data_IF_293000467819
#
_entry.id   IF_293000467819
#
_cell.length_a   1.000
_cell.length_b   1.000
_cell.length_c   1.000
_cell.angle_alpha   90.00
_cell.angle_beta   90.00
_cell.angle_gamma   90.00
#
_symmetry.space_group_name_H-M   'P 1'
#
loop_
_entity.id
_entity.type
_entity.pdbx_description
1 polymer ?
#
# COMPACT_ATOMS: atom_id res chain seq x y z
N UNK A 1 65.58 12.50 -23.06
CA UNK A 1 64.33 12.53 -23.43
C UNK A 1 63.50 11.50 -23.63
N UNK A 2 62.80 10.58 -22.60
CA UNK A 2 61.52 10.02 -22.95
C UNK A 2 60.54 10.02 -21.54
N UNK A 3 59.48 10.65 -22.08
CA UNK A 3 57.90 10.11 -21.47
C UNK A 3 56.95 9.14 -22.31
N UNK A 4 56.45 8.59 -22.08
CA UNK A 4 55.54 8.83 -21.18
C UNK A 4 55.02 7.07 -20.00
N UNK A 5 53.83 7.61 -19.26
CA UNK A 5 53.54 6.47 -18.43
C UNK A 5 51.96 6.56 -17.92
N UNK A 6 51.52 7.58 -18.07
CA UNK A 6 50.01 7.99 -17.64
C UNK A 6 49.11 6.67 -17.77
N UNK A 7 49.16 6.08 -16.15
CA UNK A 7 47.81 4.63 -15.92
C UNK A 7 46.60 5.23 -15.36
N UNK A 8 45.55 5.55 -16.58
CA UNK A 8 44.45 5.52 -16.05
C UNK A 8 44.01 4.01 -15.73
N UNK A 9 43.55 3.92 -14.82
CA UNK A 9 42.67 2.67 -14.14
C UNK A 9 41.67 3.02 -13.66
N UNK A 10 40.53 2.93 -14.63
CA UNK A 10 38.97 3.14 -14.40
C UNK A 10 38.47 1.80 -13.92
N UNK A 11 38.33 2.57 -12.90
CA UNK A 11 37.09 1.21 -11.72
C UNK A 11 35.74 1.03 -12.29
N UNK A 12 35.47 0.00 -13.60
CA UNK A 12 33.88 0.03 -13.56
C UNK A 12 33.35 -0.45 -12.56
N UNK A 13 33.79 -0.96 -11.39
CA UNK A 13 32.90 -1.32 -10.69
C UNK A 13 32.37 -0.82 -9.46
N UNK A 14 32.47 0.24 -9.44
CA UNK A 14 31.97 1.47 -8.49
C UNK A 14 30.06 1.36 -8.41
N UNK A 15 29.85 1.81 -9.28
CA UNK A 15 28.31 2.33 -9.73
C UNK A 15 27.16 1.04 -9.54
N UNK A 16 27.29 0.10 -9.49
CA UNK A 16 26.61 -1.13 -9.24
C UNK A 16 26.66 -2.28 -8.13
N UNK A 17 27.97 -2.09 -7.15
CA UNK A 17 28.57 -1.80 -6.19
C UNK A 17 27.59 -0.95 -5.44
N UNK A 18 27.83 0.29 -5.11
CA UNK A 18 27.03 1.27 -4.56
C UNK A 18 25.54 1.32 -4.94
N UNK A 19 24.96 0.88 -6.00
CA UNK A 19 23.65 0.70 -6.09
C UNK A 19 22.82 -0.24 -5.18
N UNK A 20 23.55 -1.53 -5.44
CA UNK A 20 23.14 -2.74 -4.69
C UNK A 20 23.47 -2.46 -2.99
N UNK A 21 24.37 -1.75 -2.44
CA UNK A 21 24.46 -0.94 -1.53
C UNK A 21 23.55 -0.30 -0.97
N UNK A 22 23.31 0.35 -1.59
CA UNK A 22 22.24 1.87 -1.39
C UNK A 22 20.78 0.27 -1.55
N UNK A 23 20.46 -0.30 -3.02
CA UNK A 23 19.11 -1.07 -2.63
C UNK A 23 19.05 -2.03 -1.82
N UNK A 24 20.22 -2.55 -1.21
CA UNK A 24 19.98 -3.55 0.08
C UNK A 24 19.72 -2.52 1.67
N UNK A 25 19.80 -1.85 1.84
CA UNK A 25 19.37 -1.15 2.64
C UNK A 25 17.85 -1.33 2.90
N UNK A 26 17.39 -1.75 3.99
CA UNK A 26 16.42 -2.22 4.19
C UNK A 26 14.96 -1.64 4.34
N UNK A 27 15.00 0.04 4.67
CA UNK A 27 14.32 0.97 4.28
C UNK A 27 13.38 0.93 3.01
N UNK A 28 14.41 1.44 1.82
CA UNK A 28 14.35 1.20 0.52
C UNK A 28 13.68 0.30 -0.14
N UNK A 29 13.89 -1.12 0.49
CA UNK A 29 13.57 -2.61 -0.25
C UNK A 29 11.97 -2.33 0.32
N UNK A 30 11.61 -1.78 1.57
CA UNK A 30 10.21 -2.31 1.78
C UNK A 30 9.44 -1.24 1.21
N UNK A 31 9.44 -0.16 1.11
CA UNK A 31 9.78 1.30 0.27
C UNK A 31 8.92 0.99 -0.97
N UNK A 32 10.27 0.30 -1.81
CA UNK A 32 9.97 -0.61 -3.21
C UNK A 32 8.75 -1.68 -3.25
N UNK A 33 8.71 -2.12 -2.28
CA UNK A 33 8.05 -3.34 -2.46
C UNK A 33 6.47 -3.11 -2.08
N UNK A 34 6.02 -1.81 -1.05
CA UNK A 34 5.12 -1.13 -0.59
C UNK A 34 4.26 -0.77 -2.06
N UNK A 35 5.16 0.24 -2.76
CA UNK A 35 4.64 1.05 -3.71
C UNK A 35 4.29 0.18 -4.97
N UNK A 36 4.89 -1.05 -5.42
CA UNK A 36 4.42 -1.92 -6.58
C UNK A 36 3.55 -2.42 -6.28
N UNK A 37 3.39 -3.17 -5.51
CA UNK A 37 2.08 -3.90 -4.25
C UNK A 37 1.17 -2.83 -4.33
N UNK A 38 1.14 -1.60 -3.63
CA UNK A 38 -0.02 -0.58 -3.95
C UNK A 38 -0.53 -0.33 -5.36
N UNK A 39 0.49 -0.15 -6.16
CA UNK A 39 0.31 0.16 -8.03
C UNK A 39 -0.61 -0.71 -8.26
N UNK A 40 -0.29 -2.14 -8.06
CA UNK A 40 -0.31 -3.04 -8.86
C UNK A 40 -2.22 -3.76 -8.07
N UNK A 41 -1.98 -3.39 -6.66
CA UNK A 41 -3.53 -3.48 -6.00
C UNK A 41 -4.79 -2.40 -6.81
N UNK A 42 -4.33 -1.18 -6.74
CA UNK A 42 -5.24 -0.20 -7.25
C UNK A 42 -5.47 -0.85 -8.49
N UNK A 43 -4.87 -0.87 -10.00
CA UNK A 43 -5.13 -1.77 -10.99
C UNK A 43 -6.08 -2.57 -11.03
N UNK A 44 -6.00 -3.70 -10.10
CA UNK A 44 -7.38 -4.34 -9.28
C UNK A 44 -8.65 -4.00 -9.10
N UNK A 45 -8.29 -3.15 -8.18
CA UNK A 45 -9.71 -2.70 -7.80
C UNK A 45 -10.69 -1.57 -9.22
N UNK A 46 -9.36 -0.89 -9.66
CA UNK A 46 -9.95 -0.40 -10.90
C UNK A 46 -10.68 -0.79 -11.93
N UNK A 47 -9.78 -2.17 -12.46
CA UNK A 47 -10.80 -3.24 -13.51
C UNK A 47 -11.84 -3.76 -12.63
N UNK A 48 -12.17 -4.00 -11.34
CA UNK A 48 -12.77 -4.82 -10.44
C UNK A 48 -14.63 -3.59 -11.01
N UNK A 49 -14.07 -2.43 -10.81
CA UNK A 49 -15.06 -1.41 -10.79
C UNK A 49 -15.79 -1.23 -12.07
N UNK A 50 -14.06 -0.71 -12.81
CA UNK A 50 -14.62 -0.66 -14.48
C UNK A 50 -15.36 -1.64 -15.38
N UNK A 51 -15.10 -3.17 -15.02
CA UNK A 51 -14.85 -4.21 -15.86
C UNK A 51 -16.19 -5.30 -15.19
N UNK A 52 -16.56 -4.97 -13.91
CA UNK A 52 -17.53 -5.59 -13.65
C UNK A 52 -18.88 -5.02 -12.74
N UNK A 53 -18.29 -3.92 -12.20
CA UNK A 53 -19.18 -3.15 -11.06
C UNK A 53 -20.20 -2.10 -12.07
N UNK A 54 -19.79 -1.43 -13.01
CA UNK A 54 -20.24 -0.44 -14.14
C UNK A 54 -20.99 -1.71 -15.07
N UNK A 55 -20.72 -2.46 -15.77
CA UNK A 55 -21.92 -3.11 -16.54
C UNK A 55 -22.83 -4.13 -15.90
N UNK A 56 -22.63 -4.29 -14.23
CA UNK A 56 -23.39 -5.49 -13.71
C UNK A 56 -24.37 -4.07 -12.77
N UNK A 57 -24.22 -3.68 -12.26
CA UNK A 57 -25.04 -2.33 -11.48
C UNK A 57 -25.64 -1.53 -12.57
N UNK A 58 -24.85 -0.85 -12.94
CA UNK A 58 -24.88 0.78 -13.65
C UNK A 58 -25.64 0.46 -15.15
N UNK A 59 -25.51 -0.37 -16.22
CA UNK A 59 -25.38 -0.47 -17.25
C UNK A 59 -26.70 -1.30 -16.78
N UNK A 60 -27.45 -2.29 -16.24
CA UNK A 60 -29.15 -2.70 -16.52
C UNK A 60 -30.00 -1.28 -16.08
N UNK A 61 -28.85 -0.66 -15.08
CA UNK A 61 -29.81 0.54 -14.54
C UNK A 61 -30.43 1.44 -15.12
N UNK A 62 -28.84 1.84 -16.19
CA UNK A 62 -28.96 3.09 -17.32
C UNK A 62 -29.07 2.74 -18.87
N UNK A 63 -29.59 1.45 -19.03
CA UNK A 63 -30.38 0.86 -20.13
C UNK A 63 -31.89 1.10 -20.57
N UNK A 64 -32.35 1.38 -18.77
CA UNK A 64 -33.95 1.93 -18.77
C UNK A 64 -33.54 3.46 -18.62
N UNK A 65 -32.81 4.10 -18.70
CA UNK A 65 -32.47 5.47 -18.39
C UNK A 65 -32.25 6.56 -19.42
N UNK A 66 -31.68 5.57 -20.54
CA UNK A 66 -31.51 6.05 -22.19
C UNK A 66 -29.87 6.57 -21.49
N UNK A 67 -28.94 6.49 -22.96
CA UNK A 67 -27.66 7.54 -23.40
C UNK A 67 -26.65 6.88 -22.46
N UNK A 68 -25.48 7.38 -22.79
CA UNK A 68 -24.34 6.94 -22.54
C UNK A 68 -23.91 8.21 -22.32
N UNK A 69 -24.11 8.60 -21.09
CA UNK A 69 -24.05 10.12 -20.57
C UNK A 69 -22.95 9.95 -20.20
N UNK A 70 -21.83 9.27 -20.38
CA UNK A 70 -20.27 9.69 -20.69
C UNK A 70 -20.01 10.35 -21.90
N UNK A 71 -20.80 10.06 -22.91
CA UNK A 71 -20.45 10.95 -24.18
C UNK A 71 -21.06 11.93 -24.18
N UNK A 72 -21.84 12.29 -23.45
CA UNK A 72 -22.32 14.08 -23.54
C UNK A 72 -21.59 14.73 -23.28
N UNK A 73 -21.36 15.69 -24.60
CA UNK A 73 -21.07 16.81 -25.35
C UNK A 73 -21.85 18.13 -25.10
N UNK A 74 -21.41 19.38 -24.42
CA UNK A 74 -21.87 20.51 -24.37
C UNK A 74 -20.94 21.46 -26.15
N UNK A 75 -21.75 21.52 -26.68
CA UNK A 75 -21.32 22.74 -27.77
C UNK A 75 -19.99 21.60 -28.72
N UNK A 76 -18.81 22.63 -29.33
CA UNK A 76 -18.25 22.33 -30.26
C UNK A 76 -16.87 21.45 -29.37
N UNK A 77 -17.05 19.74 -28.73
CA UNK A 77 -15.92 19.14 -28.29
C UNK A 77 -15.94 19.32 -26.89
N UNK A 78 -16.82 19.79 -26.34
CA UNK A 78 -16.39 19.60 -24.88
C UNK A 78 -16.93 18.62 -24.09
N UNK A 79 -16.21 17.12 -23.82
CA UNK A 79 -16.64 16.63 -23.47
C UNK A 79 -16.82 16.47 -21.53
N UNK A 80 -18.32 16.98 -21.38
CA UNK A 80 -18.10 17.15 -19.79
C UNK A 80 -18.74 15.35 -19.47
N UNK A 81 -19.32 15.14 -20.09
CA UNK A 81 -19.69 13.57 -19.61
C UNK A 81 -18.78 12.40 -19.35
N UNK A 82 -17.51 12.50 -19.72
CA UNK A 82 -15.86 12.06 -19.80
C UNK A 82 -15.70 12.28 -18.35
N UNK A 83 -15.35 13.94 -18.42
CA UNK A 83 -14.60 14.15 -16.86
C UNK A 83 -16.28 13.81 -16.13
N UNK A 84 -17.40 14.02 -15.73
CA UNK A 84 -17.98 13.52 -14.82
C UNK A 84 -18.11 11.65 -14.95
N UNK A 85 -17.79 11.23 -15.91
CA UNK A 85 -17.68 9.59 -15.96
C UNK A 85 -16.21 9.54 -14.84
N UNK A 86 -15.21 10.24 -15.15
CA UNK A 86 -14.01 9.94 -14.33
C UNK A 86 -14.09 10.18 -12.87
N UNK A 87 -14.92 11.56 -12.55
CA UNK A 87 -15.34 12.01 -10.89
C UNK A 87 -16.02 10.53 -10.69
N UNK A 88 -17.07 10.31 -10.97
CA UNK A 88 -17.89 9.41 -10.38
C UNK A 88 -17.37 7.69 -10.44
N UNK A 89 -16.32 7.31 -11.62
CA UNK A 89 -15.40 6.17 -11.13
C UNK A 89 -14.55 6.21 -9.78
N UNK A 90 -14.21 7.57 -9.82
CA UNK A 90 -12.87 7.69 -8.61
C UNK A 90 -13.71 7.72 -7.09
N UNK A 91 -15.22 8.24 -7.31
CA UNK A 91 -16.24 8.05 -5.96
C UNK A 91 -16.31 6.45 -5.82
N UNK A 92 -17.03 6.01 -6.43
CA UNK A 92 -16.88 4.19 -6.64
C UNK A 92 -15.69 3.60 -6.00
N UNK A 93 -14.40 3.85 -7.22
CA UNK A 93 -13.13 3.26 -6.19
C UNK A 93 -12.90 3.53 -4.77
N UNK A 94 -13.44 4.62 -4.39
CA UNK A 94 -13.02 5.17 -2.63
C UNK A 94 -14.00 4.41 -2.20
N UNK A 95 -15.28 4.77 -2.37
CA UNK A 95 -16.49 3.27 -1.85
C UNK A 95 -15.66 1.85 -1.20
N UNK A 96 -15.33 1.73 -2.61
CA UNK A 96 -15.29 -0.04 -2.64
C UNK A 96 -13.92 -0.01 -2.07
N UNK A 97 -13.03 0.78 -2.15
CA UNK A 97 -11.82 0.56 -1.34
C UNK A 97 -12.11 0.67 0.33
N UNK A 98 -13.34 1.75 0.43
CA UNK A 98 -13.61 2.17 2.12
C UNK A 98 -14.44 0.14 2.72
N UNK A 99 -15.30 -0.23 1.77
CA UNK A 99 -16.25 -1.54 1.73
C UNK A 99 -14.50 -2.56 2.25
N UNK A 100 -13.62 -2.65 1.26
CA UNK A 100 -12.62 -3.97 1.27
C UNK A 100 -12.09 -3.70 2.89
N UNK A 101 -11.49 -2.28 3.14
CA UNK A 101 -10.71 -1.73 4.01
C UNK A 101 -11.84 -2.63 5.52
N UNK A 102 -13.01 -1.97 5.66
CA UNK A 102 -13.92 -2.14 6.57
C UNK A 102 -14.16 -3.85 6.88
N UNK A 103 -14.03 -4.48 5.86
CA UNK A 103 -14.39 -5.96 5.69
C UNK A 103 -13.04 -6.51 6.19
N UNK A 104 -11.60 -6.16 6.23
CA UNK A 104 -10.68 -6.41 6.22
C UNK A 104 -10.23 -6.51 8.02
N UNK A 105 -10.85 -5.27 8.63
CA UNK A 105 -11.01 -4.62 10.27
C UNK A 105 -12.18 -5.31 10.52
N UNK A 106 -13.02 -5.43 10.03
CA UNK A 106 -13.89 -7.04 11.00
C UNK A 106 -14.24 -8.21 11.02
N UNK A 107 -12.75 -8.79 10.29
CA UNK A 107 -12.18 -10.20 10.09
C UNK A 107 -10.98 -9.63 11.03
N UNK A 108 -10.00 -8.55 11.06
CA UNK A 108 -9.09 -9.00 12.10
C UNK A 108 -9.66 -8.06 13.45
N UNK A 109 -10.87 -7.92 13.67
CA UNK A 109 -11.21 -7.83 14.96
C UNK A 109 -11.69 -8.97 15.49
N UNK A 110 -12.39 -9.73 14.85
CA UNK A 110 -13.36 -11.17 14.72
C UNK A 110 -11.94 -12.47 15.38
N UNK A 111 -10.85 -12.24 14.71
CA UNK A 111 -9.87 -12.63 15.11
C UNK A 111 -9.15 -12.18 16.84
N UNK A 112 -9.39 -10.71 17.11
CA UNK A 112 -8.61 -10.16 18.41
C UNK A 112 -9.57 -10.40 19.74
N UNK A 113 -11.11 -11.29 19.15
CA UNK A 113 -12.51 -11.26 20.37
C UNK A 113 -11.96 -12.59 20.73
N UNK A 114 -11.40 -13.45 19.94
CA UNK A 114 -11.02 -15.56 19.95
C UNK A 114 -9.63 -15.37 20.69
N UNK A 115 -8.89 -14.62 20.69
CA UNK A 115 -7.60 -13.96 21.28
C UNK A 115 -7.12 -13.29 22.04
N UNK A 116 -8.29 -13.04 22.87
CA UNK A 116 -8.40 -12.39 24.66
C UNK A 116 -7.86 -13.41 25.15
N UNK A 117 -6.97 -13.35 25.73
CA UNK A 117 -6.07 -12.99 26.21
C UNK A 117 -4.16 -13.67 26.24
N UNK A 118 -3.48 -13.29 25.08
CA UNK A 118 -2.05 -13.51 24.97
C UNK A 118 -1.36 -13.13 23.87
N UNK A 119 -1.30 -11.59 23.53
CA UNK A 119 -0.32 -10.74 23.47
C UNK A 119 -0.22 -9.40 23.92
N UNK A 120 0.34 -9.32 25.28
CA UNK A 120 1.11 -8.18 25.37
C UNK A 120 2.13 -8.27 24.25
N UNK A 121 2.12 -6.76 23.36
CA UNK A 121 3.19 -6.57 22.56
C UNK A 121 4.47 -6.70 23.34
N UNK A 122 5.51 -6.61 21.42
CA UNK A 122 6.64 -7.67 22.24
C UNK A 122 7.75 -6.27 23.35
N UNK A 123 6.99 -5.13 23.41
CA UNK A 123 7.48 -3.90 24.28
C UNK A 123 6.66 -4.18 25.94
N UNK A 124 5.22 -4.82 25.87
CA UNK A 124 4.29 -4.57 27.05
C UNK A 124 5.01 -6.16 27.45
N UNK A 125 5.55 -7.09 26.87
CA UNK A 125 6.51 -8.48 27.28
C UNK A 125 7.66 -8.20 27.88
N UNK A 126 8.26 -6.92 27.14
CA UNK A 126 9.64 -6.48 27.63
C UNK A 126 9.17 -5.65 28.97
N UNK A 127 8.57 -5.02 29.08
CA UNK A 127 8.32 -3.97 30.34
C UNK A 127 7.81 -5.10 31.42
N UNK A 128 6.94 -6.29 31.17
CA UNK A 128 6.39 -6.82 31.84
C UNK A 128 7.73 -7.83 32.54
N UNK A 129 8.34 -8.22 31.64
CA UNK A 129 9.87 -8.88 32.13
C UNK A 129 10.45 -8.02 33.06
N UNK A 130 10.95 -6.75 32.42
CA UNK A 130 11.17 -6.10 33.45
C UNK A 130 11.07 -5.76 34.96
N UNK A 131 9.82 -5.16 35.08
CA UNK A 131 9.27 -5.27 36.08
C UNK A 131 9.45 -6.26 36.85
N UNK A 132 9.16 -8.06 36.24
CA UNK A 132 9.15 -9.49 37.44
C UNK A 132 10.93 -9.23 37.34
N UNK A 133 11.65 -8.71 36.72
CA UNK A 133 13.63 -8.77 36.93
C UNK A 133 13.54 -8.15 38.26
N UNK A 134 13.02 -6.81 37.91
CA UNK A 134 13.21 -5.63 39.06
C UNK A 134 12.60 -6.49 40.76
N UNK A 135 11.07 -7.23 40.82
CA UNK A 135 10.44 -7.89 41.83
C UNK A 135 11.74 -8.92 42.11
N UNK A 136 11.84 -9.62 41.23
CA UNK A 136 13.02 -10.80 41.47
C UNK A 136 14.33 -10.34 42.01
N UNK A 137 14.88 -9.65 41.79
CA UNK A 137 16.18 -8.69 42.62
C UNK A 137 15.98 -8.20 43.70
N UNK A 138 14.85 -7.33 44.36
CA UNK A 138 14.19 -7.06 45.04
C UNK A 138 14.06 -7.97 46.21
N UNK A 139 13.05 -9.02 45.77
CA UNK A 139 13.63 -9.61 46.92
C UNK A 139 14.23 -10.84 47.23
N UNK A 140 15.69 -11.15 46.06
CA UNK A 140 16.58 -11.77 47.02
C UNK A 140 17.47 -10.52 47.43
N UNK A 141 17.44 -8.91 47.62
CA UNK A 141 18.51 -7.67 48.09
C UNK A 141 17.88 -8.19 49.26
N UNK A 142 16.85 -7.91 49.78
CA UNK A 142 16.65 -7.88 51.55
C UNK A 142 17.63 -9.03 52.73
N UNK A 143 18.76 -8.24 53.01
CA UNK A 143 18.91 -9.22 54.01
C UNK A 143 17.80 -9.84 55.28
#
# INVERSE_FOLDING_TARGET
MALPGRNSRTRVGGFLHDFREFALRGNVVDLAVAVIIGGAFGAIISSFVADILMPAVINPFLSQAGTDWREATIGPGIRIGSFLGTVVDFIIIAFVLFLVIQFFERLKRQEEVEAAPAELTVEEKLNVTLERLTQAIESRQIP
#
